data_IF_128617116534
#
_entry.id   IF_128617116534
#
_cell.length_a   1.000
_cell.length_b   1.000
_cell.length_c   1.000
_cell.angle_alpha   90.00
_cell.angle_beta   90.00
_cell.angle_gamma   90.00
#
_symmetry.space_group_name_H-M   'P 1'
#
loop_
_entity.id
_entity.type
_entity.pdbx_description
1 polymer ?
#
# COMPACT_ATOMS: atom_id res chain seq x y z
N UNK A 1 31.85 -12.44 -6.72
CA UNK A 1 30.65 -12.53 -5.44
C UNK A 1 29.35 -11.87 -5.36
N UNK A 2 28.43 -12.73 -5.41
CA UNK A 2 26.85 -12.28 -5.63
C UNK A 2 26.73 -11.01 -4.51
N UNK A 3 26.46 -10.32 -4.53
CA UNK A 3 26.05 -10.14 -2.76
C UNK A 3 24.19 -10.46 -2.93
N UNK A 4 24.32 -10.75 -1.79
CA UNK A 4 22.42 -11.30 -1.31
C UNK A 4 21.87 -10.21 -0.88
N UNK A 5 20.54 -10.18 -1.36
CA UNK A 5 19.59 -9.28 -0.50
C UNK A 5 19.21 -8.69 0.54
N UNK A 6 20.18 -9.44 1.79
CA UNK A 6 20.65 -8.70 3.14
C UNK A 6 21.41 -7.17 3.18
N UNK A 7 22.01 -6.60 1.76
CA UNK A 7 22.08 -5.21 1.63
C UNK A 7 21.24 -4.13 1.78
N UNK A 8 20.06 -4.48 1.09
CA UNK A 8 19.24 -2.86 1.10
C UNK A 8 18.75 -2.74 2.54
N UNK A 9 18.83 -3.05 3.57
CA UNK A 9 18.43 -2.73 5.03
C UNK A 9 20.16 -2.73 6.13
N UNK A 10 20.42 -1.03 6.12
CA UNK A 10 21.55 -1.44 7.18
C UNK A 10 20.89 -0.88 8.41
N UNK A 11 20.17 -1.24 9.46
CA UNK A 11 20.20 -1.20 10.86
C UNK A 11 20.73 -0.87 11.77
N UNK A 12 21.32 0.12 12.88
CA UNK A 12 21.41 -0.01 14.29
C UNK A 12 20.50 1.10 15.08
N UNK A 13 20.79 0.88 16.53
CA UNK A 13 19.90 2.00 17.22
C UNK A 13 19.41 3.54 16.92
N UNK A 14 19.82 4.14 15.79
CA UNK A 14 19.56 5.44 15.70
C UNK A 14 18.85 5.52 14.65
N UNK A 15 19.63 4.82 13.73
CA UNK A 15 18.96 5.01 12.45
C UNK A 15 18.75 3.50 11.51
N UNK A 16 17.66 3.41 10.24
CA UNK A 16 17.41 2.63 9.48
C UNK A 16 18.05 2.94 7.69
N UNK A 17 19.18 2.63 7.12
CA UNK A 17 18.88 2.97 5.70
C UNK A 17 18.13 1.91 5.11
N UNK A 18 17.93 2.64 3.88
CA UNK A 18 17.05 1.62 2.95
C UNK A 18 17.56 2.18 1.38
N UNK A 19 18.44 1.29 0.88
CA UNK A 19 18.04 1.98 -0.58
C UNK A 19 17.47 1.71 -1.47
N UNK A 20 17.23 3.18 -2.59
CA UNK A 20 15.45 3.36 -2.55
C UNK A 20 15.97 3.41 -4.76
N UNK A 21 15.14 4.07 -5.35
CA UNK A 21 15.29 4.59 -6.66
C UNK A 21 15.82 3.63 -7.18
N UNK A 22 16.50 3.73 -8.50
CA UNK A 22 17.23 2.33 -9.39
C UNK A 22 17.57 1.63 -8.91
N UNK A 23 18.85 1.69 -8.08
CA UNK A 23 19.52 0.62 -7.36
C UNK A 23 18.78 -0.13 -6.40
N UNK A 24 17.79 0.93 -5.16
CA UNK A 24 16.80 0.16 -4.54
C UNK A 24 16.06 -0.89 -5.33
N UNK A 25 15.15 -0.44 -6.46
CA UNK A 25 14.67 -1.45 -7.42
C UNK A 25 15.12 -2.48 -8.29
N UNK A 26 16.17 -2.50 -7.78
CA UNK A 26 17.11 -3.03 -8.98
C UNK A 26 17.32 -3.00 -10.21
N UNK A 27 17.32 -2.02 -10.84
CA UNK A 27 17.06 -1.23 -12.30
C UNK A 27 18.41 -0.75 -12.09
N UNK A 28 19.54 -1.43 -12.68
CA UNK A 28 20.96 -0.61 -12.69
C UNK A 28 20.80 0.26 -14.66
N UNK A 29 20.90 1.38 -14.76
CA UNK A 29 20.86 2.13 -15.48
C UNK A 29 22.11 2.85 -15.62
N UNK A 30 22.87 2.80 -16.69
CA UNK A 30 24.18 3.86 -16.79
C UNK A 30 23.31 5.51 -16.57
N UNK A 31 24.19 5.81 -15.85
CA UNK A 31 24.22 7.48 -15.14
C UNK A 31 23.15 7.03 -14.08
N UNK A 32 22.85 6.25 -13.34
CA UNK A 32 21.66 5.78 -12.19
C UNK A 32 23.07 6.88 -10.76
N UNK A 33 22.07 7.15 -10.18
CA UNK A 33 22.85 7.58 -8.88
C UNK A 33 22.43 6.74 -7.73
N UNK A 34 22.77 7.11 -6.20
CA UNK A 34 22.22 5.87 -5.32
C UNK A 34 21.57 6.67 -4.66
N UNK A 35 20.61 6.39 -4.22
CA UNK A 35 19.20 6.63 -3.14
C UNK A 35 19.00 6.19 -2.25
N UNK A 36 19.35 6.72 -1.13
CA UNK A 36 19.15 6.30 0.57
C UNK A 36 18.62 7.29 0.86
N UNK A 37 17.48 6.54 1.99
CA UNK A 37 16.49 6.90 2.67
C UNK A 37 16.86 6.27 4.21
N UNK A 38 17.24 7.61 5.26
CA UNK A 38 17.72 7.49 6.50
C UNK A 38 16.57 7.65 6.92
N UNK A 39 15.97 6.55 7.26
CA UNK A 39 14.59 6.83 8.72
C UNK A 39 15.48 6.79 10.11
N UNK A 40 15.07 7.33 10.99
CA UNK A 40 15.14 7.66 12.09
C UNK A 40 14.38 6.67 12.84
N UNK A 41 15.08 6.11 13.70
CA UNK A 41 14.49 5.21 14.76
C UNK A 41 13.96 5.29 16.23
N UNK A 42 14.33 6.78 16.67
CA UNK A 42 13.96 7.38 17.79
C UNK A 42 13.12 8.58 17.78
N UNK A 43 12.47 8.29 16.69
CA UNK A 43 10.81 9.25 16.24
C UNK A 43 9.90 8.18 15.58
N UNK A 44 9.00 8.75 15.78
CA UNK A 44 7.87 8.31 14.90
C UNK A 44 6.66 9.33 14.82
N UNK A 45 5.58 9.04 13.32
CA UNK A 45 4.65 10.39 13.84
C UNK A 45 3.68 9.17 13.36
N UNK A 46 2.41 9.36 14.47
CA UNK A 46 1.25 8.94 14.95
C UNK A 46 -0.10 10.29 14.77
N UNK A 47 -1.38 8.99 14.86
CA UNK A 47 -2.90 10.08 14.86
C UNK A 47 -2.54 10.17 16.78
N UNK A 48 -3.21 11.27 16.26
CA UNK A 48 -3.93 11.90 17.67
C UNK A 48 -4.18 10.94 18.84
N UNK A 49 -4.56 9.99 18.55
CA UNK A 49 -5.11 9.30 19.71
C UNK A 49 -4.06 7.81 20.36
N UNK A 50 -2.80 7.77 20.03
CA UNK A 50 -1.79 7.04 20.96
C UNK A 50 -1.88 7.33 22.24
N UNK A 51 -2.60 6.13 22.78
CA UNK A 51 -2.78 6.33 24.64
C UNK A 51 -1.56 6.13 25.13
N UNK A 52 -0.29 5.58 24.37
CA UNK A 52 0.70 4.60 24.81
C UNK A 52 2.20 5.09 24.30
N UNK A 53 2.90 5.99 24.55
CA UNK A 53 4.45 6.54 24.25
C UNK A 53 5.15 5.62 24.81
N UNK A 54 6.09 5.19 23.80
CA UNK A 54 7.62 4.82 24.48
C UNK A 54 8.72 6.13 24.98
N UNK A 55 8.73 5.04 26.06
CA UNK A 55 9.69 6.40 26.98
C UNK A 55 11.01 6.77 26.22
N UNK A 56 11.92 5.87 25.05
CA UNK A 56 12.45 6.49 24.52
C UNK A 56 12.76 7.14 23.08
N UNK A 57 10.83 6.93 22.82
CA UNK A 57 11.08 7.82 21.04
C UNK A 57 9.87 9.23 21.55
N UNK A 58 10.43 10.23 20.41
CA UNK A 58 9.96 11.61 20.67
C UNK A 58 8.75 11.19 19.61
N UNK A 59 7.44 11.64 19.41
CA UNK A 59 6.00 11.55 18.88
C UNK A 59 5.98 12.90 18.15
N UNK A 60 5.88 12.65 16.79
CA UNK A 60 4.91 13.97 15.85
C UNK A 60 3.61 13.64 15.53
N UNK A 61 2.58 14.48 16.10
CA UNK A 61 1.36 14.46 15.33
C UNK A 61 1.48 15.05 13.99
N UNK A 62 0.31 14.61 12.78
CA UNK A 62 0.57 14.83 11.19
C UNK A 62 -0.71 15.83 11.54
N UNK A 63 -0.33 17.07 10.98
CA UNK A 63 -1.54 18.23 10.30
C UNK A 63 -1.60 18.27 9.21
N UNK A 64 -2.52 17.67 8.48
CA UNK A 64 -2.82 18.37 6.81
C UNK A 64 -3.79 19.44 6.77
N UNK A 65 -4.52 20.25 7.96
CA UNK A 65 -5.04 21.40 7.39
C UNK A 65 -4.49 22.19 6.46
N UNK A 66 -4.91 23.15 6.04
CA UNK A 66 -4.20 23.98 4.99
C UNK A 66 -3.08 24.03 4.42
N UNK A 67 -2.68 22.83 4.40
CA UNK A 67 -1.59 22.61 3.41
C UNK A 67 -1.62 22.67 2.11
N UNK A 68 -0.58 22.34 1.03
CA UNK A 68 -0.93 22.00 -0.22
C UNK A 68 -0.35 20.44 0.17
N UNK A 69 -1.32 20.04 -1.35
CA UNK A 69 -0.92 18.40 -1.88
C UNK A 69 -0.02 18.12 -1.04
N UNK A 70 0.17 17.14 -1.08
CA UNK A 70 1.37 16.37 -0.38
C UNK A 70 2.30 16.91 0.51
N UNK A 71 2.10 17.82 1.21
CA UNK A 71 2.83 18.46 2.31
C UNK A 71 2.10 18.18 3.72
N UNK A 72 2.42 18.16 4.60
CA UNK A 72 1.71 17.74 6.30
C UNK A 72 3.07 18.49 6.90
N UNK A 73 2.12 19.45 8.16
CA UNK A 73 2.67 19.39 9.25
C UNK A 73 2.88 18.67 10.46
N UNK A 74 4.29 18.96 11.14
CA UNK A 74 4.46 17.35 12.00
C UNK A 74 4.56 19.01 13.88
N UNK A 75 3.59 17.96 14.14
CA UNK A 75 3.90 18.72 15.26
C UNK A 75 3.98 18.19 16.45
N UNK A 76 4.89 18.31 17.30
CA UNK A 76 5.47 17.68 18.17
C UNK A 76 4.46 17.34 19.54
N UNK A 77 4.41 15.96 19.97
CA UNK A 77 3.35 15.66 20.86
C UNK A 77 4.25 15.68 22.15
N UNK A 78 5.41 14.59 21.93
CA UNK A 78 6.23 13.79 23.15
C UNK A 78 7.57 13.73 22.96
N UNK A 79 8.46 14.62 23.73
CA UNK A 79 9.87 14.94 23.59
C UNK A 79 10.47 14.18 24.88
N UNK A 80 11.25 13.08 23.84
CA UNK A 80 12.43 12.41 24.96
C UNK A 80 13.76 13.07 25.35
N UNK A 81 13.62 14.30 24.92
CA UNK A 81 15.36 14.96 25.09
C UNK A 81 16.46 14.20 24.83
N UNK A 82 16.42 12.84 23.89
CA UNK A 82 17.24 11.86 23.30
C UNK A 82 17.84 12.17 22.02
N UNK A 83 16.70 13.20 21.38
CA UNK A 83 17.13 13.28 19.92
C UNK A 83 17.62 15.15 19.80
N UNK A 84 18.31 15.14 18.74
CA UNK A 84 18.60 16.54 18.64
C UNK A 84 17.53 17.33 17.61
N UNK A 85 16.04 17.33 17.91
CA UNK A 85 15.14 17.91 17.11
C UNK A 85 15.42 19.24 17.52
N UNK A 86 15.92 19.66 19.32
CA UNK A 86 15.76 20.89 19.57
C UNK A 86 15.74 21.94 18.24
N UNK A 87 16.95 21.96 17.49
CA UNK A 87 17.44 22.65 17.07
C UNK A 87 16.80 23.03 15.82
N UNK A 88 15.67 21.79 15.49
CA UNK A 88 15.02 21.98 14.24
C UNK A 88 13.66 21.67 14.73
N UNK A 89 12.66 22.51 16.14
CA UNK A 89 11.47 23.16 16.28
C UNK A 89 11.21 24.29 16.09
N UNK A 90 10.40 24.37 15.65
CA UNK A 90 9.87 25.83 15.54
C UNK A 90 8.16 25.95 16.55
N UNK A 91 8.40 27.05 16.90
CA UNK A 91 6.90 27.40 17.63
C UNK A 91 6.28 28.52 16.62
N UNK A 92 4.99 27.94 16.65
CA UNK A 92 4.13 28.52 15.37
C UNK A 92 2.47 28.49 16.35
N UNK A 93 2.23 29.66 16.97
CA UNK A 93 1.37 29.56 17.49
C UNK A 93 1.35 28.71 19.10
N UNK A 94 0.65 27.93 19.27
CA UNK A 94 0.82 27.37 20.55
C UNK A 94 1.25 25.85 20.52
N UNK A 95 1.52 25.69 19.49
CA UNK A 95 2.42 24.60 19.04
C UNK A 95 3.74 24.44 18.94
N UNK A 96 4.70 23.47 18.92
CA UNK A 96 6.42 23.47 18.12
C UNK A 96 6.16 21.83 17.03
N UNK A 97 6.93 22.75 16.20
CA UNK A 97 6.54 21.70 14.99
C UNK A 97 7.98 21.60 14.27
N UNK A 98 8.01 20.37 13.72
CA UNK A 98 9.70 20.00 13.15
C UNK A 98 9.82 20.81 11.58
N UNK A 99 10.52 21.51 11.54
CA UNK A 99 11.10 22.58 10.69
C UNK A 99 11.86 22.01 9.32
N UNK A 100 11.34 21.31 8.24
CA UNK A 100 12.00 21.23 7.36
C UNK A 100 13.34 22.11 6.46
N UNK A 101 12.87 23.36 6.76
CA UNK A 101 13.82 24.37 6.69
C UNK A 101 14.92 24.41 7.65
N UNK A 102 15.03 24.42 9.10
CA UNK A 102 16.03 24.31 9.27
C UNK A 102 17.04 23.10 9.52
N UNK A 103 16.09 21.88 9.50
CA UNK A 103 16.95 20.50 8.78
C UNK A 103 17.74 20.97 7.88
N UNK A 104 17.57 21.21 6.51
CA UNK A 104 18.01 21.17 5.51
C UNK A 104 18.79 22.25 5.40
N UNK A 105 18.79 23.59 6.35
CA UNK A 105 20.32 24.66 6.53
C UNK A 105 21.25 23.69 7.57
N UNK A 106 20.81 23.10 8.27
CA UNK A 106 21.77 22.91 9.28
C UNK A 106 23.40 21.71 8.64
N UNK A 107 22.06 20.87 7.68
CA UNK A 107 22.94 19.78 6.74
C UNK A 107 23.88 20.50 5.59
N UNK A 108 23.64 21.32 4.97
CA UNK A 108 24.14 22.14 4.00
C UNK A 108 25.61 22.58 4.28
N UNK A 109 25.58 22.80 5.56
CA UNK A 109 26.43 23.48 6.90
C UNK A 109 27.74 22.46 7.05
N UNK A 110 27.34 21.09 7.06
CA UNK A 110 28.20 20.21 7.42
C UNK A 110 28.70 19.12 6.17
N UNK A 111 27.96 19.16 5.24
CA UNK A 111 27.96 18.22 4.07
C UNK A 111 28.81 18.99 2.65
N UNK A 112 29.27 20.15 2.67
CA UNK A 112 29.49 21.29 1.06
C UNK A 112 28.46 20.11 -0.03
N UNK A 113 26.94 19.72 0.33
CA UNK A 113 26.20 18.97 -0.91
C UNK A 113 25.11 20.06 -1.37
N UNK A 114 25.12 19.39 -2.43
CA UNK A 114 23.39 20.48 -3.27
C UNK A 114 21.97 19.93 -2.71
N UNK A 115 21.62 20.50 -2.38
CA UNK A 115 20.26 20.38 -1.97
C UNK A 115 19.22 20.58 -2.86
N UNK A 116 18.08 19.40 -3.03
CA UNK A 116 17.04 19.95 -3.90
C UNK A 116 15.80 18.61 -3.97
N UNK A 117 14.66 19.34 -3.62
CA UNK A 117 13.67 18.72 -3.52
C UNK A 117 13.67 18.61 -1.60
N UNK A 118 13.51 17.15 -1.49
CA UNK A 118 13.54 16.76 -0.20
C UNK A 118 14.89 16.12 0.26
N UNK A 119 15.90 16.09 -0.66
CA UNK A 119 17.26 15.15 -1.27
C UNK A 119 18.54 15.73 -0.67
N UNK A 120 19.76 15.17 -0.65
CA UNK A 120 20.84 15.85 -0.43
C UNK A 120 21.63 15.48 -1.12
N UNK A 121 22.03 15.63 -2.46
CA UNK A 121 23.19 15.10 -3.45
C UNK A 121 24.88 15.41 -2.77
N UNK A 122 25.46 14.21 -2.62
CA UNK A 122 27.39 14.83 -2.79
C UNK A 122 27.40 16.05 -3.85
N UNK A 123 28.58 15.87 -3.87
CA UNK A 123 29.50 17.23 -4.81
C UNK A 123 29.44 16.24 -6.14
N UNK A 124 29.29 14.91 -6.32
CA UNK A 124 29.82 14.45 -7.68
C UNK A 124 28.16 13.67 -8.20
N UNK A 125 27.17 13.99 -7.41
CA UNK A 125 25.40 13.99 -7.66
C UNK A 125 25.55 12.55 -7.83
N UNK A 126 26.40 11.83 -7.14
CA UNK A 126 26.46 10.07 -7.28
C UNK A 126 25.50 9.41 -6.00
N UNK A 127 25.21 10.05 -4.91
CA UNK A 127 24.28 10.21 -3.85
C UNK A 127 23.48 10.59 -3.46
N UNK A 128 22.31 10.29 -3.06
CA UNK A 128 20.67 11.19 -2.77
C UNK A 128 20.85 10.49 -1.66
N UNK A 129 20.57 11.38 -0.90
CA UNK A 129 20.24 11.48 0.77
C UNK A 129 19.12 11.54 1.06
N UNK A 130 17.85 10.84 1.53
CA UNK A 130 16.30 11.54 2.29
C UNK A 130 16.27 11.07 3.43
N UNK A 131 16.23 12.23 4.19
CA UNK A 131 15.72 11.99 5.83
C UNK A 131 14.45 11.30 5.90
N UNK A 132 14.28 10.62 6.86
CA UNK A 132 12.40 9.85 6.84
C UNK A 132 12.36 10.10 7.96
N UNK A 133 11.34 10.40 8.75
CA UNK A 133 10.46 10.12 9.74
C UNK A 133 9.80 8.77 9.54
N UNK A 134 9.47 7.58 10.45
CA UNK A 134 8.97 6.12 10.58
C UNK A 134 7.01 7.05 10.67
N UNK A 135 6.43 6.85 9.59
CA UNK A 135 4.91 6.42 10.45
C UNK A 135 4.41 5.17 10.55
N UNK A 136 3.61 4.89 11.44
CA UNK A 136 2.67 3.29 11.65
C UNK A 136 1.33 4.04 10.93
N UNK A 137 1.15 4.90 10.81
CA UNK A 137 -0.37 5.61 10.05
C UNK A 137 0.37 6.13 8.44
N UNK A 138 -0.65 4.81 7.73
CA UNK A 138 -0.70 5.68 5.95
C UNK A 138 -1.49 6.63 6.45
N UNK A 139 -1.54 7.70 6.44
CA UNK A 139 -2.31 9.20 5.74
C UNK A 139 -2.76 9.00 4.63
N UNK A 140 -3.52 8.05 4.10
CA UNK A 140 -4.24 8.57 3.46
C UNK A 140 -5.39 9.43 4.17
N UNK A 141 -5.34 10.84 3.31
CA UNK A 141 -5.51 12.04 3.77
C UNK A 141 -7.56 12.16 3.98
N UNK A 142 -7.96 11.04 4.76
CA UNK A 142 -9.73 10.71 4.70
C UNK A 142 -10.23 10.99 6.01
N UNK A 143 -11.49 11.51 5.90
CA UNK A 143 -12.45 11.55 6.86
C UNK A 143 -12.24 13.23 7.53
N UNK A 144 -12.89 14.28 7.54
CA UNK A 144 -14.78 14.53 7.53
C UNK A 144 -14.61 15.89 6.96
N UNK A 145 -15.89 15.95 6.03
CA UNK A 145 -16.65 17.25 6.22
C UNK A 145 -17.04 17.41 4.92
N UNK A 146 -18.74 17.13 4.80
CA UNK A 146 -19.75 18.01 4.24
C UNK A 146 -20.01 19.07 3.30
N UNK A 147 -19.34 19.08 2.31
CA UNK A 147 -19.32 19.96 1.53
C UNK A 147 -18.85 19.26 0.14
N UNK A 148 -19.36 19.97 -1.49
CA UNK A 148 -19.08 19.36 -2.40
C UNK A 148 -17.22 19.54 -2.72
N UNK A 149 -17.48 20.83 -2.51
CA UNK A 149 -15.70 21.40 -2.77
C UNK A 149 -15.17 20.73 -1.96
N UNK A 150 -15.27 20.56 -0.40
CA UNK A 150 -14.33 19.66 0.07
C UNK A 150 -14.15 18.19 -0.28
N UNK A 151 -15.13 17.61 -0.94
CA UNK A 151 -15.52 16.17 -1.47
C UNK A 151 -14.39 16.10 -3.02
N UNK A 152 -14.38 17.12 -3.86
CA UNK A 152 -13.71 17.10 -4.70
C UNK A 152 -12.23 17.63 -4.45
N UNK A 153 -11.66 18.46 -3.37
CA UNK A 153 -10.74 18.33 -3.03
C UNK A 153 -10.08 17.07 -2.78
N UNK A 154 -11.12 16.28 -1.79
CA UNK A 154 -10.28 15.03 -0.99
C UNK A 154 -10.31 14.12 -2.52
N UNK A 155 -11.32 14.32 -3.63
CA UNK A 155 -11.16 12.83 -4.90
C UNK A 155 -9.80 13.32 -5.59
N UNK A 156 -9.71 14.78 -6.20
CA UNK A 156 -8.25 15.36 -6.81
C UNK A 156 -7.05 14.77 -5.85
N UNK A 157 -6.89 14.73 -4.60
CA UNK A 157 -6.03 14.16 -3.77
C UNK A 157 -6.08 12.82 -4.08
N UNK A 158 -6.78 12.19 -3.15
CA UNK A 158 -6.95 10.58 -3.24
C UNK A 158 -6.09 9.68 -5.02
N UNK A 159 -7.11 11.05 -6.13
CA UNK A 159 -6.66 10.40 -7.32
C UNK A 159 -5.26 10.61 -7.73
N UNK A 160 -4.49 11.86 -7.23
CA UNK A 160 -2.95 12.23 -7.22
C UNK A 160 -2.19 11.03 -6.87
N UNK A 161 -2.88 10.84 -5.75
CA UNK A 161 -1.61 9.52 -4.68
C UNK A 161 -1.74 8.40 -5.66
N UNK A 162 -2.90 7.75 -5.53
CA UNK A 162 -2.92 7.07 -6.39
C UNK A 162 -2.54 6.47 -7.86
N UNK A 163 -2.53 7.48 -8.95
CA UNK A 163 -1.88 7.84 -10.07
C UNK A 163 -0.28 7.40 -10.04
N UNK A 164 0.30 7.88 -8.94
CA UNK A 164 1.52 7.72 -8.82
C UNK A 164 1.64 6.52 -7.91
N UNK A 165 1.10 6.14 -7.07
CA UNK A 165 1.34 4.34 -6.57
C UNK A 165 1.14 3.50 -7.85
N UNK A 166 0.15 3.43 -8.68
CA UNK A 166 0.09 2.56 -9.79
C UNK A 166 1.19 1.89 -10.67
N UNK A 167 1.97 3.04 -10.37
CA UNK A 167 3.66 2.48 -11.09
C UNK A 167 4.57 1.67 -10.29
N UNK A 168 4.25 1.41 -8.67
CA UNK A 168 4.96 0.94 -7.91
C UNK A 168 4.90 -0.40 -7.54
N UNK A 169 3.30 -0.89 -8.06
CA UNK A 169 2.69 -1.82 -7.81
C UNK A 169 1.90 -2.30 -8.82
N UNK A 170 2.08 -3.66 -9.45
CA UNK A 170 1.75 -4.33 -10.76
C UNK A 170 -0.01 -4.29 -10.92
N UNK A 171 -0.70 -4.48 -9.58
CA UNK A 171 -1.83 -4.83 -9.30
C UNK A 171 -2.54 -3.78 -8.33
N UNK A 172 -2.02 -3.85 -7.08
CA UNK A 172 -2.86 -2.97 -6.06
C UNK A 172 -3.12 -2.01 -6.22
N UNK A 173 -2.09 -1.33 -6.53
CA UNK A 173 -2.39 0.38 -7.06
C UNK A 173 -3.75 0.67 -8.02
N UNK A 174 -3.69 -0.62 -9.02
CA UNK A 174 -4.17 -0.14 -10.27
C UNK A 174 -5.51 -0.98 -9.69
N UNK A 175 -5.67 -1.82 -8.70
CA UNK A 175 -7.33 -1.81 -8.06
C UNK A 175 -7.54 -1.06 -6.84
N UNK A 176 -7.06 -0.41 -6.58
CA UNK A 176 -7.17 1.13 -5.63
C UNK A 176 -7.71 1.93 -6.26
N UNK A 177 -7.34 2.02 -7.48
CA UNK A 177 -7.55 3.21 -8.30
C UNK A 177 -8.63 3.32 -9.08
N UNK A 178 -9.34 1.54 -9.61
CA UNK A 178 -10.49 1.18 -9.55
C UNK A 178 -11.90 0.88 -8.79
N UNK A 179 -11.22 0.98 -7.46
CA UNK A 179 -12.18 1.15 -6.40
C UNK A 179 -12.33 2.08 -5.91
N UNK A 180 -11.69 3.42 -6.23
CA UNK A 180 -12.23 4.39 -6.52
C UNK A 180 -13.16 5.19 -7.17
N UNK A 181 -12.62 4.97 -8.63
CA UNK A 181 -13.22 4.93 -9.69
C UNK A 181 -15.00 4.49 -9.46
N UNK A 182 -14.85 3.27 -8.91
CA UNK A 182 -15.63 2.39 -8.82
C UNK A 182 -17.23 2.98 -7.50
N UNK A 183 -16.28 3.74 -6.34
CA UNK A 183 -17.21 4.64 -5.09
C UNK A 183 -17.87 5.76 -5.75
N UNK A 184 -17.25 6.24 -6.51
CA UNK A 184 -17.53 7.86 -6.91
C UNK A 184 -18.79 6.98 -8.78
N UNK A 185 -18.90 5.82 -8.82
CA UNK A 185 -20.17 5.66 -9.59
C UNK A 185 -19.07 5.57 -11.45
N UNK A 186 -17.67 5.87 -11.47
CA UNK A 186 -17.79 5.76 -12.84
C UNK A 186 -17.29 4.63 -13.16
N UNK A 187 -18.21 3.62 -13.82
CA UNK A 187 -18.03 2.26 -13.50
C UNK A 187 -17.62 2.05 -15.00
N UNK A 188 -17.58 2.61 -15.93
CA UNK A 188 -17.04 2.37 -16.97
C UNK A 188 -15.32 2.35 -16.94
N UNK A 189 -15.00 3.30 -16.43
CA UNK A 189 -13.24 3.82 -16.22
C UNK A 189 -13.05 2.57 -15.13
N UNK A 190 -13.60 2.22 -13.83
CA UNK A 190 -13.29 1.01 -13.15
C UNK A 190 -13.30 -0.27 -13.97
N UNK A 191 -13.68 -0.58 -15.26
CA UNK A 191 -13.56 -1.51 -15.91
C UNK A 191 -12.71 -1.27 -16.84
N UNK A 192 -12.62 -0.38 -17.37
CA UNK A 192 -11.04 -0.54 -18.16
C UNK A 192 -9.84 -0.70 -17.66
N UNK A 193 -10.01 0.04 -16.17
CA UNK A 193 -8.67 -0.09 -15.43
C UNK A 193 -8.60 -1.34 -14.61
N UNK A 194 -9.71 -2.60 -14.42
CA UNK A 194 -9.89 -3.95 -14.33
C UNK A 194 -9.85 -4.57 -15.49
N UNK A 195 -9.77 -4.55 -16.53
CA UNK A 195 -9.38 -5.19 -17.55
C UNK A 195 -8.01 -5.27 -17.57
N UNK A 196 -6.91 -4.21 -17.30
CA UNK A 196 -5.47 -4.16 -17.29
C UNK A 196 -4.95 -4.34 -16.05
N UNK A 197 -5.82 -4.56 -15.33
CA UNK A 197 -5.00 -4.87 -13.69
C UNK A 197 -5.42 -6.76 -13.97
N UNK A 198 -6.64 -7.26 -14.98
CA UNK A 198 -6.38 -8.41 -14.85
C UNK A 198 -5.72 -8.79 -15.96
N UNK A 199 -5.34 -8.33 -16.94
CA UNK A 199 -4.19 -8.98 -18.02
C UNK A 199 -2.68 -8.64 -17.37
N UNK A 200 -2.42 -7.91 -16.36
CA UNK A 200 -1.57 -8.04 -15.44
C UNK A 200 -1.36 -8.84 -14.40
N UNK A 201 -2.77 -9.58 -14.15
CA UNK A 201 -2.71 -10.58 -13.05
C UNK A 201 -2.54 -12.18 -14.05
N UNK A 202 -1.19 -12.44 -15.05
CA UNK A 202 -0.97 -13.53 -15.49
C UNK A 202 -0.47 -14.08 -14.35
N UNK A 203 -0.70 -16.00 -14.19
CA UNK A 203 0.16 -17.00 -13.71
C UNK A 203 1.40 -17.13 -13.41
N UNK A 204 2.40 -16.28 -14.15
CA UNK A 204 3.40 -15.75 -14.29
C UNK A 204 4.17 -14.56 -13.34
N UNK A 205 2.99 -13.84 -12.84
CA UNK A 205 3.52 -12.63 -12.42
C UNK A 205 2.78 -12.12 -10.81
N UNK A 206 2.05 -13.14 -10.18
CA UNK A 206 1.55 -13.64 -8.55
C UNK A 206 2.24 -14.51 -8.09
N UNK A 207 3.41 -14.54 -7.34
CA UNK A 207 3.48 -15.66 -6.68
C UNK A 207 4.28 -14.93 -5.24
N UNK A 208 3.23 -14.94 -4.15
CA UNK A 208 4.19 -15.34 -2.69
C UNK A 208 2.56 -16.11 -1.90
N UNK A 209 3.44 -17.07 -1.63
CA UNK A 209 2.18 -17.78 -0.50
C UNK A 209 1.71 -19.28 -0.73
N UNK A 210 1.61 -19.77 -1.17
CA UNK A 210 1.90 -21.12 -1.70
C UNK A 210 3.30 -22.18 -1.87
N UNK A 211 2.89 -23.16 -0.85
CA UNK A 211 3.93 -24.74 -0.88
C UNK A 211 4.38 -24.53 -2.58
N UNK A 212 5.37 -24.88 -2.87
CA UNK A 212 5.42 -24.73 -4.22
C UNK A 212 5.89 -26.42 -4.25
N UNK A 213 4.93 -27.15 -5.36
CA UNK A 213 4.93 -28.97 -5.75
C UNK A 213 6.49 -28.62 -6.34
N UNK A 214 6.87 -30.13 -6.42
CA UNK A 214 8.10 -30.29 -6.85
C UNK A 214 8.44 -29.92 -8.08
N UNK A 215 6.62 -30.32 -8.70
CA UNK A 215 6.84 -30.24 -10.51
C UNK A 215 6.90 -28.12 -10.72
N UNK A 216 6.49 -27.53 -9.95
CA UNK A 216 6.59 -26.14 -9.73
C UNK A 216 7.92 -25.32 -9.64
N UNK A 217 8.60 -26.72 -9.01
CA UNK A 217 10.17 -25.87 -8.95
C UNK A 217 10.65 -26.24 -9.88
N UNK A 218 10.58 -26.89 -10.68
CA UNK A 218 10.81 -26.99 -12.04
C UNK A 218 10.64 -26.36 -13.09
N UNK A 219 9.53 -25.90 -13.05
CA UNK A 219 8.91 -24.20 -13.54
C UNK A 219 10.16 -22.92 -13.45
N UNK A 220 10.53 -23.26 -12.56
CA UNK A 220 11.26 -22.10 -11.71
C UNK A 220 12.76 -22.13 -12.34
N UNK A 221 13.33 -23.23 -12.92
CA UNK A 221 14.65 -23.94 -13.44
C UNK A 221 14.88 -23.30 -15.09
N UNK A 222 13.12 -23.22 -15.72
CA UNK A 222 13.26 -22.95 -17.41
C UNK A 222 14.16 -21.27 -17.54
N UNK A 223 15.11 -21.22 -18.26
CA UNK A 223 15.67 -20.45 -19.05
C UNK A 223 14.99 -18.84 -18.81
N UNK A 224 13.67 -18.97 -18.96
CA UNK A 224 13.26 -17.35 -19.07
C UNK A 224 13.35 -16.74 -17.49
N UNK A 225 13.81 -17.55 -16.37
CA UNK A 225 13.32 -16.91 -15.19
C UNK A 225 15.06 -16.29 -15.03
N UNK A 226 16.36 -16.80 -15.99
CA UNK A 226 17.87 -17.30 -15.71
C UNK A 226 18.04 -15.78 -15.73
N UNK A 227 17.61 -14.87 -16.93
CA UNK A 227 18.10 -13.39 -16.76
C UNK A 227 17.06 -12.43 -16.63
N UNK A 228 16.32 -12.39 -15.76
CA UNK A 228 15.42 -11.87 -14.80
C UNK A 228 16.48 -11.10 -13.53
N UNK A 229 15.86 -9.41 -13.37
CA UNK A 229 16.81 -9.29 -12.15
C UNK A 229 16.00 -9.93 -11.56
N UNK A 230 16.41 -9.47 -9.65
CA UNK A 230 16.19 -9.62 -8.46
C UNK A 230 14.68 -8.92 -8.37
N UNK A 231 14.89 -7.50 -8.42
CA UNK A 231 14.02 -7.03 -9.15
C UNK A 231 12.63 -7.07 -9.74
N UNK A 232 12.54 -7.68 -10.36
CA UNK A 232 11.54 -8.39 -11.12
C UNK A 232 11.17 -9.43 -10.45
N UNK A 233 12.43 -10.40 -10.03
CA UNK A 233 11.15 -10.99 -9.10
C UNK A 233 10.96 -10.97 -8.21
N UNK A 234 11.46 -9.57 -7.43
CA UNK A 234 10.34 -8.94 -6.10
C UNK A 234 9.14 -8.52 -6.55
N UNK A 235 9.05 -7.86 -7.55
CA UNK A 235 7.76 -7.39 -8.20
C UNK A 235 7.33 -8.30 -8.84
N UNK A 236 7.45 -9.82 -9.04
CA UNK A 236 6.50 -10.74 -8.97
C UNK A 236 6.18 -11.45 -7.70
N UNK A 237 7.14 -10.97 -6.48
CA UNK A 237 7.06 -11.79 -5.28
C UNK A 237 5.94 -10.51 -4.53
N UNK A 238 5.76 -9.50 -4.94
CA UNK A 238 4.98 -8.61 -4.02
C UNK A 238 3.55 -8.43 -3.90
N UNK A 239 2.57 -9.66 -4.30
CA UNK A 239 1.50 -9.71 -5.07
C UNK A 239 0.73 -10.72 -4.07
N UNK A 240 0.22 -10.63 -3.40
CA UNK A 240 -0.99 -11.90 -2.33
C UNK A 240 -1.94 -10.95 -1.95
N UNK A 241 -2.07 -9.60 -2.09
CA UNK A 241 -2.74 -8.97 -0.66
C UNK A 241 -2.92 -7.48 -0.94
N UNK A 242 -4.59 -7.19 -0.83
CA UNK A 242 -5.10 -5.68 -1.33
C UNK A 242 -5.58 -5.22 -0.02
N UNK A 243 -4.49 -4.37 0.90
CA UNK A 243 -5.12 -3.77 2.09
C UNK A 243 -5.96 -2.84 1.81
N UNK A 244 -7.28 -2.89 2.23
CA UNK A 244 -8.14 -1.71 1.95
C UNK A 244 -8.30 -1.53 2.95
N UNK A 245 -8.03 -0.04 3.07
CA UNK A 245 -7.77 1.29 4.92
C UNK A 245 -9.15 2.05 4.70
N UNK A 246 -9.63 2.62 3.47
CA UNK A 246 -10.15 3.99 3.54
C UNK A 246 -10.77 3.90 2.42
N UNK A 247 -10.51 2.84 0.97
CA UNK A 247 -11.77 2.50 -0.26
C UNK A 247 -11.87 1.48 -0.49
N UNK A 248 -13.40 1.07 -0.33
CA UNK A 248 -14.47 -0.04 -0.62
C UNK A 248 -15.03 0.12 -1.21
N UNK A 249 -15.74 -1.34 -1.57
CA UNK A 249 -17.21 -1.11 -1.89
C UNK A 249 -18.10 -1.03 -1.22
N UNK A 250 -19.29 -0.63 -1.05
CA UNK A 250 -20.12 0.10 -0.11
C UNK A 250 -20.52 -1.33 0.16
N UNK A 251 -20.90 -2.57 -0.72
CA UNK A 251 -21.55 -3.55 -0.56
C UNK A 251 -20.70 -4.44 0.61
N UNK A 252 -19.19 -4.47 0.94
CA UNK A 252 -18.76 -5.07 2.00
C UNK A 252 -19.17 -4.91 3.31
N UNK A 253 -19.94 -5.19 4.00
CA UNK A 253 -20.17 -4.99 5.03
C UNK A 253 -18.97 -5.51 6.69
N UNK A 254 -17.94 -4.37 7.02
CA UNK A 254 -17.27 -4.49 7.43
C UNK A 254 -17.29 -4.17 8.64
N UNK A 255 -17.29 -4.58 9.98
CA UNK A 255 -17.58 -3.44 11.21
C UNK A 255 -16.11 -3.17 11.50
N UNK A 256 -15.75 -1.89 12.43
CA UNK A 256 -14.60 -1.59 12.79
C UNK A 256 -14.01 -0.32 11.95
N UNK A 257 -13.86 0.45 12.38
CA UNK A 257 -12.95 1.81 11.81
C UNK A 257 -11.48 1.21 12.38
N UNK A 258 -10.58 0.98 11.14
CA UNK A 258 -9.42 1.31 11.38
C UNK A 258 -8.61 -0.19 11.02
N UNK A 259 -9.68 -1.37 10.76
CA UNK A 259 -8.96 -2.18 10.03
C UNK A 259 -8.75 -2.78 8.68
N UNK A 260 -7.15 -3.31 8.88
CA UNK A 260 -7.03 -3.49 7.56
C UNK A 260 -7.43 -4.86 6.84
N UNK A 261 -8.06 -4.59 5.63
CA UNK A 261 -8.42 -5.95 5.00
C UNK A 261 -7.93 -6.57 3.90
N UNK A 262 -7.02 -7.15 4.27
CA UNK A 262 -6.42 -8.12 3.36
C UNK A 262 -7.07 -8.80 1.97
N UNK A 263 -7.14 -8.68 0.82
CA UNK A 263 -7.54 -9.84 -0.14
C UNK A 263 -6.73 -10.24 -1.05
N UNK A 264 -6.96 -11.41 -1.51
CA UNK A 264 -6.20 -11.94 -2.90
C UNK A 264 -6.57 -10.66 -4.09
N UNK A 265 -6.00 -10.10 -5.02
CA UNK A 265 -5.83 -9.80 -5.85
C UNK A 265 -6.61 -10.05 -6.95
N UNK A 266 -6.65 -11.28 -7.11
CA UNK A 266 -7.49 -11.91 -8.36
C UNK A 266 -8.86 -11.77 -7.88
N UNK A 267 -8.99 -12.79 -7.26
CA UNK A 267 -10.66 -12.46 -6.20
C UNK A 267 -11.05 -11.25 -5.92
N UNK A 268 -10.64 -10.44 -5.23
CA UNK A 268 -11.07 -8.75 -5.09
C UNK A 268 -11.39 -7.91 -6.95
N UNK A 269 -10.47 -8.56 -8.10
CA UNK A 269 -10.43 -8.09 -9.16
C UNK A 269 -11.76 -8.65 -9.85
N UNK A 270 -12.07 -9.77 -9.61
CA UNK A 270 -13.38 -10.35 -10.51
C UNK A 270 -14.41 -10.11 -9.23
N UNK A 271 -14.27 -9.56 -8.74
CA UNK A 271 -15.50 -9.12 -7.20
C UNK A 271 -15.68 -7.57 -7.85
N UNK A 272 -14.91 -7.15 -8.05
CA UNK A 272 -15.00 -5.19 -8.46
C UNK A 272 -15.70 -5.73 -9.74
N UNK A 273 -15.17 -6.34 -10.70
CA UNK A 273 -15.46 -6.47 -12.24
C UNK A 273 -17.24 -7.10 -12.28
N UNK A 274 -17.43 -7.61 -11.35
CA UNK A 274 -19.17 -8.32 -10.66
C UNK A 274 -19.85 -6.95 -10.82
N UNK A 275 -19.58 -6.04 -9.76
CA UNK A 275 -20.11 -5.26 -9.16
C UNK A 275 -20.14 -3.78 -9.93
N UNK A 276 -19.59 -3.79 -10.41
CA UNK A 276 -19.66 -2.71 -11.92
C UNK A 276 -20.62 -2.89 -12.51
N UNK A 277 -20.59 -4.36 -13.17
CA UNK A 277 -21.59 -4.72 -14.34
C UNK A 277 -22.49 -4.70 -13.80
N UNK A 278 -22.87 -5.13 -12.25
CA UNK A 278 -24.20 -5.47 -11.77
C UNK A 278 -24.91 -3.95 -11.96
N UNK A 279 -23.74 -2.96 -11.65
CA UNK A 279 -24.59 -1.80 -11.46
C UNK A 279 -25.02 -0.94 -12.61
N UNK A 280 -24.18 -1.30 -13.42
CA UNK A 280 -24.76 -1.03 -15.06
C UNK A 280 -25.50 -2.22 -15.58
N UNK A 281 -26.55 -2.74 -14.74
CA UNK A 281 -27.36 -3.74 -15.07
C UNK A 281 -26.82 -4.39 -16.22
N UNK A 282 -25.57 -5.09 -16.09
CA UNK A 282 -25.49 -6.29 -17.85
C UNK A 282 -25.59 -7.35 -16.96
N UNK A 283 -26.29 -7.87 -17.42
CA UNK A 283 -26.45 -9.20 -16.80
C UNK A 283 -26.13 -10.26 -17.42
N UNK A 284 -25.56 -9.85 -18.44
CA UNK A 284 -24.71 -10.97 -19.04
C UNK A 284 -23.13 -11.14 -18.36
N UNK A 285 -22.70 -10.08 -18.16
CA UNK A 285 -21.36 -9.56 -17.64
C UNK A 285 -20.99 -9.92 -15.96
N UNK A 286 -21.90 -9.51 -15.71
CA UNK A 286 -21.97 -9.54 -14.13
C UNK A 286 -21.85 -11.29 -13.77
N UNK A 287 -22.92 -11.67 -14.49
CA UNK A 287 -22.83 -13.44 -14.53
C UNK A 287 -21.79 -14.21 -15.00
N UNK A 288 -21.08 -14.02 -15.71
CA UNK A 288 -19.90 -14.14 -16.17
C UNK A 288 -18.90 -13.81 -15.23
N UNK A 289 -18.66 -12.76 -14.60
CA UNK A 289 -17.46 -12.20 -13.88
C UNK A 289 -17.98 -13.14 -12.17
N UNK A 290 -19.08 -13.09 -11.72
CA UNK A 290 -19.65 -14.61 -10.68
C UNK A 290 -19.15 -15.45 -11.04
N UNK A 291 -19.22 -15.94 -12.24
CA UNK A 291 -18.70 -17.44 -11.85
C UNK A 291 -17.36 -17.57 -12.33
N UNK A 292 -16.18 -16.44 -12.70
CA UNK A 292 -14.93 -16.55 -13.05
C UNK A 292 -14.60 -16.29 -11.45
N UNK A 293 -15.06 -15.49 -10.48
CA UNK A 293 -14.82 -15.55 -9.38
C UNK A 293 -14.94 -16.76 -8.50
N UNK A 294 -16.06 -17.51 -8.79
CA UNK A 294 -16.55 -18.73 -7.83
C UNK A 294 -15.16 -19.41 -8.80
N UNK A 295 -15.07 -19.73 -9.79
CA UNK A 295 -13.76 -20.69 -10.72
C UNK A 295 -12.45 -20.35 -9.98
N UNK A 296 -12.26 -19.22 -9.57
CA UNK A 296 -11.23 -18.70 -8.47
C UNK A 296 -10.91 -19.08 -7.05
N UNK A 297 -11.96 -19.11 -6.76
CA UNK A 297 -12.03 -19.46 -5.25
C UNK A 297 -12.04 -20.87 -5.55
N UNK A 298 -12.67 -21.47 -5.94
CA UNK A 298 -13.06 -23.25 -5.65
C UNK A 298 -11.80 -23.56 -6.45
N UNK A 299 -10.73 -23.11 -7.49
CA UNK A 299 -9.59 -23.88 -7.68
C UNK A 299 -8.45 -23.09 -7.07
N UNK A 300 -8.91 -22.42 -6.05
CA UNK A 300 -7.83 -21.76 -5.22
C UNK A 300 -6.74 -21.07 -5.77
N UNK A 301 -7.03 -20.13 -6.69
CA UNK A 301 -6.11 -20.02 -7.52
C UNK A 301 -5.29 -18.35 -7.21
N UNK A 302 -4.37 -18.59 -6.42
CA UNK A 302 -3.71 -17.30 -5.47
C UNK A 302 -4.46 -17.38 -4.41
N UNK A 303 -4.93 -17.94 -4.00
CA UNK A 303 -5.55 -17.72 -2.17
C UNK A 303 -4.29 -18.74 -1.51
N UNK A 304 -3.75 -18.02 -0.91
CA UNK A 304 -2.72 -18.81 0.47
C UNK A 304 -3.69 -19.11 1.57
N UNK A 305 -3.49 -18.13 2.33
CA UNK A 305 -3.95 -18.76 3.98
C UNK A 305 -4.95 -18.54 4.41
N UNK A 306 -6.00 -19.01 5.43
CA UNK A 306 -6.59 -19.23 5.92
C UNK A 306 -7.89 -18.21 6.27
N UNK A 307 -7.52 -16.97 6.33
CA UNK A 307 -8.16 -15.97 6.46
C UNK A 307 -8.46 -14.99 4.99
N UNK A 308 -7.49 -15.75 4.06
CA UNK A 308 -7.47 -15.22 2.56
C UNK A 308 -9.03 -15.84 1.84
N UNK A 309 -8.75 -17.16 2.22
CA UNK A 309 -10.16 -18.15 2.40
C UNK A 309 -11.39 -17.87 2.55
N UNK A 310 -11.49 -16.97 4.02
CA UNK A 310 -12.22 -16.73 4.73
C UNK A 310 -12.94 -15.87 4.11
N UNK A 311 -11.97 -14.82 3.70
CA UNK A 311 -12.56 -13.25 2.98
C UNK A 311 -12.86 -13.76 1.65
N UNK A 312 -12.73 -14.33 1.01
CA UNK A 312 -12.72 -14.94 -0.57
C UNK A 312 -14.16 -15.65 -0.73
N UNK A 313 -14.69 -16.45 0.04
CA UNK A 313 -16.02 -16.69 0.60
C UNK A 313 -16.96 -16.16 0.76
N UNK A 314 -16.78 -15.15 1.70
CA UNK A 314 -17.81 -13.85 1.73
C UNK A 314 -17.62 -13.01 0.98
N UNK A 315 -17.02 -12.41 0.13
CA UNK A 315 -16.85 -11.91 -0.95
C UNK A 315 -18.17 -12.91 -2.25
N UNK A 316 -17.56 -14.20 -2.23
CA UNK A 316 -18.62 -14.75 -3.48
C UNK A 316 -20.08 -14.98 -2.82
N UNK A 317 -20.01 -15.23 -1.26
CA UNK A 317 -21.87 -15.12 -0.73
C UNK A 317 -22.02 -14.30 -1.06
N UNK A 318 -21.83 -12.94 -0.66
CA UNK A 318 -22.13 -11.73 -0.92
C UNK A 318 -22.68 -11.35 -2.61
N UNK A 319 -21.93 -11.78 -3.44
CA UNK A 319 -21.87 -11.94 -5.04
C UNK A 319 -23.01 -12.35 -5.32
N UNK A 320 -23.34 -13.78 -4.97
CA UNK A 320 -24.58 -14.47 -4.86
C UNK A 320 -25.92 -13.96 -4.02
N UNK A 321 -25.49 -13.38 -3.34
CA UNK A 321 -26.74 -12.73 -2.58
C UNK A 321 -27.36 -11.45 -3.67
N UNK A 322 -26.21 -10.76 -4.15
CA UNK A 322 -26.81 -9.50 -4.73
C UNK A 322 -27.43 -9.73 -5.94
N UNK A 323 -26.61 -11.22 -6.86
CA UNK A 323 -27.45 -11.55 -7.48
C UNK A 323 -28.80 -12.85 -8.05
N UNK A 324 -29.10 -12.41 -6.34
CA UNK A 324 -30.53 -13.39 -5.89
C UNK A 324 -30.19 -14.64 -5.43
N UNK A 325 -29.31 -15.75 -6.09
CA UNK A 325 -28.62 -16.79 -5.83
C UNK A 325 -28.30 -17.15 -3.86
N UNK A 326 -29.84 -16.81 -3.21
CA UNK A 326 -29.91 -17.08 -2.25
C UNK A 326 -29.43 -18.47 -1.41
N UNK A 327 -29.30 -19.73 -1.94
CA UNK A 327 -29.04 -20.73 -1.62
C UNK A 327 -27.40 -20.89 -2.16
N UNK A 328 -26.77 -20.40 -3.25
CA UNK A 328 -25.40 -20.44 -3.00
C UNK A 328 -24.64 -19.23 -2.11
N UNK A 329 -25.18 -18.55 -1.74
CA UNK A 329 -25.22 -17.46 -1.17
C UNK A 329 -24.61 -18.10 0.43
N UNK A 330 -26.01 -19.08 0.75
CA UNK A 330 -25.75 -19.56 2.13
C UNK A 330 -24.47 -20.84 2.11
N UNK A 331 -24.50 -21.55 0.91
CA UNK A 331 -23.49 -22.35 1.11
C UNK A 331 -22.02 -21.62 1.19
N UNK A 332 -21.71 -20.45 0.46
CA UNK A 332 -20.37 -19.88 0.21
C UNK A 332 -20.20 -19.47 1.47
N UNK A 333 -20.97 -18.78 2.38
CA UNK A 333 -20.94 -18.02 3.45
C UNK A 333 -20.27 -19.57 4.62
N UNK A 334 -21.23 -20.61 4.65
CA UNK A 334 -21.09 -21.80 5.28
C UNK A 334 -18.99 -22.36 5.13
N UNK A 335 -19.28 -22.43 3.99
CA UNK A 335 -17.67 -22.39 3.62
C UNK A 335 -16.52 -21.71 4.03
N UNK A 336 -17.04 -20.49 3.75
CA UNK A 336 -16.07 -19.31 4.53
C UNK A 336 -15.62 -19.33 5.92
N UNK A 337 -16.85 -19.55 6.73
CA UNK A 337 -16.86 -20.42 8.47
C UNK A 337 -15.94 -21.30 8.68
N UNK A 338 -15.45 -22.07 7.65
CA UNK A 338 -15.13 -23.39 8.04
C UNK A 338 -12.95 -22.88 8.41
N UNK A 339 -12.86 -21.04 7.12
CA UNK A 339 -11.28 -20.95 7.42
C UNK A 339 -11.71 -19.89 8.44
N UNK A 340 -12.23 -19.28 9.33
CA UNK A 340 -12.42 -18.09 10.10
C UNK A 340 -11.22 -18.15 10.87
N UNK A 341 -10.54 -17.01 11.45
CA UNK A 341 -9.92 -17.08 12.09
C UNK A 341 -10.32 -17.49 13.18
N UNK A 342 -9.43 -18.23 14.30
CA UNK A 342 -9.49 -18.24 15.98
C UNK A 342 -8.81 -17.01 16.48
N UNK A 343 -9.90 -16.35 16.75
CA UNK A 343 -9.33 -15.07 17.84
C UNK A 343 -8.73 -15.49 18.34
N UNK A 344 -7.13 -15.15 18.07
CA UNK A 344 -6.01 -15.13 18.96
C UNK A 344 -6.09 -14.04 20.54
N UNK A 345 -7.27 -14.38 21.72
CA UNK A 345 -6.84 -13.61 22.59
C UNK A 345 -5.80 -13.84 23.26
N UNK A 346 -5.09 -12.41 23.61
CA UNK A 346 -3.63 -12.28 23.97
C UNK A 346 -3.38 -11.29 23.62
#
# INVERSE_FOLDING_TARGET
>A
MMNNVKDNLQSNSSCTLITSGSYGEGRIMRDSDLDIMQVCNFAEVCEDTHMYFKPDTTYFEMEAEDTQPCFLRLRLRYFTGRSSFDDFLEKIGEGYYLSSAKFKQQLKDILLSTIHGPCISDKDGLCDLAYCLRSTVQVLPFNLISDNKSSYKQHKTRLSILLQNKHHDVVSGWLMLATLFYGIKQYYIALDILQYSLFKCSPEKLYQGVTVSNTQHELFNLDVFKNMTIAQLCKFMLLNVIDLVSIKPQEIPFEGEGRIYSFPPLVYTHFLLFLCHYHLKNTSKYLDSLRDLQITIEGNYFIGHAYEKYVSYNILGLSFQLSGDKESARRAFKQGLEFKPKNRCG
#
